data_IF_018411384916
#
_entry.id   IF_018411384916
#
_cell.length_a   1.000
_cell.length_b   1.000
_cell.length_c   1.000
_cell.angle_alpha   90.00
_cell.angle_beta   90.00
_cell.angle_gamma   90.00
#
_symmetry.space_group_name_H-M   'P 1'
#
loop_
_entity.id
_entity.type
_entity.pdbx_description
1 polymer ?
#
# COMPACT_ATOMS: atom_id res chain seq x y z
N UNK A 1 24.25 -24.59 -52.62
CA UNK A 1 22.61 -23.52 -52.63
C UNK A 1 21.97 -24.11 -51.75
N UNK A 2 21.66 -23.95 -50.69
CA UNK A 2 20.56 -24.91 -50.22
C UNK A 2 18.96 -24.24 -49.65
N UNK A 3 18.03 -24.51 -50.29
CA UNK A 3 16.77 -23.89 -50.29
C UNK A 3 16.36 -24.64 -48.67
N UNK A 4 16.54 -24.51 -47.73
CA UNK A 4 15.98 -24.26 -46.14
C UNK A 4 15.71 -22.66 -45.63
N UNK A 5 15.19 -21.86 -46.19
CA UNK A 5 14.66 -20.79 -44.93
C UNK A 5 13.19 -20.28 -45.65
N UNK A 6 11.95 -20.73 -45.74
CA UNK A 6 10.80 -20.27 -46.02
C UNK A 6 10.26 -21.10 -45.31
N UNK A 7 10.07 -21.64 -44.18
CA UNK A 7 8.55 -21.74 -43.32
C UNK A 7 8.62 -21.01 -41.59
N UNK A 8 8.99 -20.07 -42.07
CA UNK A 8 9.00 -19.37 -40.26
C UNK A 8 7.93 -18.43 -40.62
N UNK A 9 6.52 -18.79 -39.74
CA UNK A 9 5.32 -18.17 -39.71
C UNK A 9 3.85 -18.58 -39.80
N UNK A 10 3.66 -19.58 -40.54
CA UNK A 10 2.20 -19.93 -40.40
C UNK A 10 1.84 -21.00 -39.34
N UNK A 11 1.36 -20.45 -38.48
CA UNK A 11 0.29 -20.82 -37.26
C UNK A 11 -0.41 -22.44 -37.74
N UNK A 12 -0.34 -23.30 -37.44
CA UNK A 12 -1.05 -24.37 -37.54
C UNK A 12 -3.04 -23.97 -37.23
N UNK A 13 -3.39 -24.94 -38.65
CA UNK A 13 -4.64 -24.75 -38.39
C UNK A 13 -5.35 -24.60 -37.00
N UNK A 14 -5.11 -25.57 -35.98
CA UNK A 14 -5.49 -25.90 -34.59
C UNK A 14 -5.28 -24.29 -33.93
N UNK A 15 -3.99 -24.05 -33.79
CA UNK A 15 -4.00 -22.98 -33.25
C UNK A 15 -4.83 -21.45 -33.39
N UNK A 16 -4.99 -21.55 -34.76
CA UNK A 16 -5.80 -20.02 -35.39
C UNK A 16 -7.46 -20.54 -34.84
N UNK A 17 -8.09 -21.68 -35.01
CA UNK A 17 -9.11 -21.88 -34.36
C UNK A 17 -9.30 -21.52 -32.96
N UNK A 18 -8.13 -21.85 -31.98
CA UNK A 18 -8.50 -21.67 -30.59
C UNK A 18 -7.66 -20.27 -30.50
N UNK A 19 -6.81 -19.23 -30.96
CA UNK A 19 -7.18 -18.01 -31.15
C UNK A 19 -8.23 -16.95 -31.60
N UNK A 20 -9.41 -17.80 -32.42
CA UNK A 20 -10.54 -17.26 -32.85
C UNK A 20 -11.45 -18.06 -31.78
N UNK A 21 -11.75 -18.95 -31.00
CA UNK A 21 -12.50 -19.18 -29.97
C UNK A 21 -12.18 -18.34 -28.50
N UNK A 22 -11.00 -18.07 -28.44
CA UNK A 22 -10.30 -17.19 -27.00
C UNK A 22 -10.76 -15.63 -27.43
N UNK A 23 -10.28 -15.09 -28.85
CA UNK A 23 -11.15 -13.66 -29.43
C UNK A 23 -12.50 -13.57 -29.09
N UNK A 24 -13.55 -14.99 -29.28
CA UNK A 24 -15.21 -14.97 -28.84
C UNK A 24 -15.10 -14.71 -28.18
N UNK A 25 -14.45 -15.30 -26.81
CA UNK A 25 -14.92 -15.94 -25.63
C UNK A 25 -14.86 -14.08 -24.98
N UNK A 26 -13.52 -13.56 -25.35
CA UNK A 26 -13.45 -12.20 -25.00
C UNK A 26 -14.43 -11.40 -25.02
N UNK A 27 -14.93 -11.74 -26.64
CA UNK A 27 -16.07 -10.88 -26.72
C UNK A 27 -17.15 -10.76 -26.46
N UNK A 28 -17.86 -12.35 -26.18
CA UNK A 28 -18.58 -11.79 -25.23
C UNK A 28 -19.05 -11.76 -23.88
N UNK A 29 -17.52 -11.95 -23.45
CA UNK A 29 -17.46 -11.66 -22.06
C UNK A 29 -17.72 -10.18 -21.64
N UNK A 30 -16.91 -9.28 -22.23
CA UNK A 30 -17.05 -8.31 -23.18
C UNK A 30 -18.33 -7.34 -22.76
N UNK A 31 -19.25 -8.18 -23.39
CA UNK A 31 -20.44 -7.67 -23.70
C UNK A 31 -21.70 -7.84 -22.11
N UNK A 32 -21.48 -8.76 -22.13
CA UNK A 32 -21.94 -9.25 -20.80
C UNK A 32 -21.22 -8.41 -19.62
N UNK A 33 -20.34 -8.29 -19.33
CA UNK A 33 -19.73 -7.41 -18.45
C UNK A 33 -20.09 -6.15 -18.77
N UNK A 34 -20.34 -5.32 -20.18
CA UNK A 34 -20.73 -3.98 -20.00
C UNK A 34 -22.22 -4.18 -19.86
N UNK A 35 -23.44 -4.64 -19.98
CA UNK A 35 -24.49 -5.16 -19.78
C UNK A 35 -24.89 -5.45 -18.36
N UNK A 36 -24.30 -5.89 -17.77
CA UNK A 36 -23.81 -5.89 -15.89
C UNK A 36 -23.92 -4.75 -15.25
N UNK A 37 -22.43 -4.15 -16.17
CA UNK A 37 -22.36 -2.40 -15.64
C UNK A 37 -23.17 -1.57 -15.86
N UNK A 38 -23.93 -1.87 -17.09
CA UNK A 38 -25.27 -1.18 -17.43
C UNK A 38 -26.31 -1.23 -16.36
N UNK A 39 -26.78 -2.35 -16.10
CA UNK A 39 -27.96 -3.13 -15.24
C UNK A 39 -27.15 -2.24 -13.87
N UNK A 40 -26.48 -2.07 -13.80
CA UNK A 40 -25.70 -1.85 -11.86
C UNK A 40 -26.01 0.16 -11.34
N UNK A 41 -26.32 0.87 -12.93
CA UNK A 41 -26.66 2.41 -12.89
C UNK A 41 -25.00 3.14 -12.39
N UNK A 42 -24.79 4.04 -12.30
CA UNK A 42 -23.33 4.91 -12.49
C UNK A 42 -22.48 4.80 -11.50
N UNK A 43 -21.31 4.61 -11.49
CA UNK A 43 -20.51 4.71 -10.20
C UNK A 43 -20.58 5.53 -9.73
N UNK A 44 -20.50 5.32 -7.69
CA UNK A 44 -20.55 6.60 -7.19
C UNK A 44 -19.29 7.22 -6.95
N UNK A 45 -19.42 8.56 -6.72
CA UNK A 45 -18.20 9.21 -6.73
C UNK A 45 -18.48 9.99 -5.43
N UNK A 46 -16.89 9.88 -5.15
CA UNK A 46 -16.31 10.12 -3.65
C UNK A 46 -16.30 12.09 -3.71
N UNK A 47 -16.71 12.71 -2.75
CA UNK A 47 -16.60 13.97 -2.26
C UNK A 47 -15.30 14.65 -2.65
N UNK A 48 -14.50 15.83 -3.05
CA UNK A 48 -13.76 16.54 -3.61
C UNK A 48 -13.06 16.62 -2.47
N UNK A 49 -11.65 16.67 -2.86
CA UNK A 49 -11.28 17.22 -1.47
C UNK A 49 -10.47 18.72 -1.51
N UNK A 50 -11.19 19.33 -0.42
CA UNK A 50 -11.40 20.63 -0.17
C UNK A 50 -9.96 21.30 0.61
N UNK A 51 -9.45 20.23 1.61
CA UNK A 51 -8.68 20.51 2.26
C UNK A 51 -7.09 19.95 1.74
N UNK A 52 -6.43 21.63 1.39
CA UNK A 52 -4.80 21.27 0.71
C UNK A 52 -4.39 20.66 1.68
N UNK A 53 -4.10 20.70 3.12
CA UNK A 53 -3.54 19.95 3.76
C UNK A 53 -3.34 18.33 3.18
N UNK A 54 -4.56 17.75 3.03
CA UNK A 54 -4.14 16.31 2.59
C UNK A 54 -3.73 15.96 0.95
N UNK A 55 -3.10 16.88 0.14
CA UNK A 55 -2.39 17.17 -0.57
C UNK A 55 -0.88 17.33 -0.54
N UNK A 56 -0.86 17.51 0.68
CA UNK A 56 1.06 17.36 1.24
C UNK A 56 1.53 15.88 0.72
N UNK A 57 2.48 15.47 0.57
CA UNK A 57 3.84 14.50 0.42
C UNK A 57 3.96 14.63 2.58
N UNK A 58 4.01 12.96 2.88
CA UNK A 58 4.14 13.34 4.09
C UNK A 58 5.41 13.80 4.76
N UNK A 59 6.57 13.56 3.89
CA UNK A 59 7.59 14.87 4.73
C UNK A 59 7.56 15.94 4.70
N UNK A 60 7.05 16.45 3.76
CA UNK A 60 6.02 18.35 3.13
C UNK A 60 5.55 18.01 4.76
N UNK A 61 4.53 17.16 5.29
CA UNK A 61 3.70 17.53 6.04
C UNK A 61 4.84 17.52 7.80
N UNK A 62 5.81 16.69 7.95
CA UNK A 62 6.80 16.52 8.97
C UNK A 62 7.47 17.67 8.92
N UNK A 63 7.77 18.62 7.83
CA UNK A 63 8.27 19.74 7.81
C UNK A 63 7.67 20.73 8.11
N UNK A 64 6.30 20.96 7.75
CA UNK A 64 5.78 21.85 8.46
C UNK A 64 5.10 21.85 9.64
N UNK A 65 5.16 20.81 10.49
CA UNK A 65 4.50 20.19 11.32
C UNK A 65 6.12 21.01 12.64
N UNK A 66 7.22 20.31 12.10
CA UNK A 66 8.81 20.74 12.90
C UNK A 66 8.96 22.25 12.83
N UNK A 67 8.53 23.23 12.00
CA UNK A 67 8.53 24.18 11.33
C UNK A 67 7.14 25.03 12.31
N UNK A 68 6.91 24.96 12.78
CA UNK A 68 4.80 25.43 13.23
C UNK A 68 4.24 25.97 12.06
N UNK A 69 4.60 25.51 10.94
CA UNK A 69 3.29 26.04 10.08
C UNK A 69 2.38 25.16 10.04
N UNK A 70 2.33 24.30 10.54
CA UNK A 70 1.15 23.50 10.69
C UNK A 70 1.43 22.92 12.21
N UNK A 71 -0.09 22.30 12.98
CA UNK A 71 -0.08 21.76 14.27
C UNK A 71 -0.35 20.13 13.57
N UNK A 72 0.42 18.96 14.73
CA UNK A 72 -0.07 17.75 14.42
C UNK A 72 -1.21 17.68 14.08
N UNK A 73 -2.31 18.19 15.30
CA UNK A 73 -4.00 17.71 15.23
C UNK A 73 -4.40 18.75 14.41
N UNK A 74 -4.23 19.44 13.42
CA UNK A 74 -4.98 19.91 12.75
C UNK A 74 -4.39 18.91 11.26
N UNK A 75 -3.74 18.33 11.34
CA UNK A 75 -2.90 17.53 10.11
C UNK A 75 -4.00 16.22 10.59
N UNK A 76 -3.74 15.63 11.61
CA UNK A 76 -4.65 14.52 12.12
C UNK A 76 -5.91 14.55 11.63
N UNK A 77 -6.28 15.57 12.48
CA UNK A 77 -8.10 15.92 12.24
C UNK A 77 -8.13 16.15 10.74
N UNK A 78 -7.58 16.73 9.97
CA UNK A 78 -7.84 16.69 8.32
C UNK A 78 -8.29 15.32 7.96
N UNK A 79 -7.39 14.72 8.37
CA UNK A 79 -7.37 12.99 7.57
C UNK A 79 -8.01 12.02 8.48
N UNK A 80 -8.51 12.45 9.91
CA UNK A 80 -9.93 12.04 9.80
C UNK A 80 -11.49 12.17 9.69
N UNK A 81 -11.60 13.59 9.61
CA UNK A 81 -12.49 14.08 8.58
C UNK A 81 -12.94 13.48 7.11
N UNK A 82 -11.40 13.21 6.35
CA UNK A 82 -11.45 13.02 5.40
C UNK A 82 -11.90 11.81 5.04
N UNK A 83 -11.70 10.72 6.29
CA UNK A 83 -11.97 8.93 6.12
C UNK A 83 -13.19 9.26 6.49
N UNK A 84 -13.82 9.75 7.42
CA UNK A 84 -15.54 9.75 7.56
C UNK A 84 -16.53 10.17 6.70
N UNK A 85 -15.94 10.97 5.52
CA UNK A 85 -16.28 11.33 4.33
C UNK A 85 -16.04 10.40 3.07
N UNK A 86 -15.31 9.55 3.29
CA UNK A 86 -15.08 8.40 2.47
C UNK A 86 -15.13 7.08 2.52
N UNK A 87 -15.32 6.46 3.81
CA UNK A 87 -15.62 5.39 4.37
C UNK A 87 -17.19 5.00 3.76
N UNK A 88 -18.23 5.32 3.96
CA UNK A 88 -19.60 5.07 3.46
C UNK A 88 -19.38 4.60 1.83
N UNK A 89 -18.49 5.21 0.93
CA UNK A 89 -18.51 5.35 0.06
C UNK A 89 -17.52 3.27 -0.46
N UNK A 90 -16.59 3.90 0.28
CA UNK A 90 -14.76 3.17 -0.49
C UNK A 90 -14.89 1.75 0.79
N UNK A 91 -15.06 1.92 1.69
CA UNK A 91 -15.23 0.88 2.64
C UNK A 91 -13.81 0.03 2.64
N UNK A 92 -12.59 1.34 3.58
CA UNK A 92 -11.26 1.21 3.30
C UNK A 92 -10.71 1.06 4.47
N UNK A 93 -11.37 1.79 5.62
CA UNK A 93 -10.50 1.61 7.06
C UNK A 93 -11.74 0.42 7.52
N UNK A 94 -10.98 -0.80 8.19
CA UNK A 94 -11.86 -1.57 9.21
C UNK A 94 -11.98 -1.18 10.76
N UNK A 95 -11.01 -0.89 11.18
CA UNK A 95 -10.76 -0.13 12.92
C UNK A 95 -10.03 1.07 12.66
N UNK A 96 -10.62 2.24 13.77
CA UNK A 96 -9.58 3.19 13.46
C UNK A 96 -9.23 3.62 15.23
N UNK A 97 -8.60 4.94 15.44
CA UNK A 97 -8.11 4.41 16.88
C UNK A 97 -7.99 6.52 17.14
N UNK A 98 -8.93 6.88 15.91
CA UNK A 98 -8.74 8.77 16.19
C UNK A 98 -8.53 9.39 17.14
N UNK A 99 -9.23 8.96 18.51
CA UNK A 99 -9.19 9.77 19.77
C UNK A 99 -7.69 9.57 20.21
N UNK A 100 -7.18 8.14 20.20
CA UNK A 100 -5.52 8.17 20.54
C UNK A 100 -4.83 9.07 19.57
N UNK A 101 -5.28 8.94 18.47
CA UNK A 101 -4.46 9.45 17.46
C UNK A 101 -4.22 11.11 17.70
N UNK A 102 -5.23 12.02 18.03
CA UNK A 102 -5.66 13.26 18.47
C UNK A 102 -4.57 13.28 19.28
N UNK A 103 -4.83 12.91 20.32
CA UNK A 103 -4.02 12.40 21.99
C UNK A 103 -2.41 12.32 21.62
N UNK A 104 -2.03 11.70 20.79
CA UNK A 104 -0.55 11.16 20.28
C UNK A 104 -0.01 13.06 19.47
N UNK A 105 -1.02 13.44 18.49
CA UNK A 105 -0.47 14.81 17.75
C UNK A 105 -1.25 15.79 18.97
N UNK A 106 -1.88 15.77 19.68
CA UNK A 106 -1.49 16.64 20.68
C UNK A 106 0.13 17.06 21.76
N UNK A 107 0.51 15.90 22.04
CA UNK A 107 1.57 15.75 22.58
C UNK A 107 2.75 16.25 21.94
N UNK A 108 2.42 15.93 20.39
CA UNK A 108 4.09 16.51 19.38
C UNK A 108 3.55 17.69 19.80
N UNK A 109 2.42 18.28 19.81
CA UNK A 109 2.33 20.03 19.40
C UNK A 109 3.05 20.69 20.64
N UNK A 110 2.06 20.16 21.80
CA UNK A 110 2.83 20.52 23.19
C UNK A 110 4.57 20.22 23.22
N UNK A 111 5.36 19.41 22.73
CA UNK A 111 6.76 19.41 23.05
C UNK A 111 7.05 20.61 21.85
N UNK A 112 6.52 20.76 20.97
CA UNK A 112 6.81 21.82 19.97
C UNK A 112 6.83 23.34 20.23
N UNK A 113 5.77 23.40 22.04
CA UNK A 113 5.96 24.40 22.74
C UNK A 113 6.39 24.72 24.02
N UNK A 114 6.69 23.71 24.53
CA UNK A 114 7.55 23.80 25.44
C UNK A 114 9.06 24.36 25.52
N UNK A 115 9.63 24.52 26.62
CA UNK A 115 11.04 25.56 26.77
C UNK A 115 11.93 24.16 26.12
N UNK A 116 11.93 23.14 26.50
CA UNK A 116 12.77 22.21 26.41
C UNK A 116 12.30 21.58 24.70
N UNK A 117 11.92 22.16 23.63
CA UNK A 117 11.97 21.62 22.52
C UNK A 117 12.60 21.45 21.88
N UNK A 118 12.85 20.42 20.92
CA UNK A 118 14.09 19.71 19.93
C UNK A 118 13.73 20.77 18.73
N UNK A 119 14.93 21.34 18.30
CA UNK A 119 15.34 22.12 17.13
C UNK A 119 14.63 21.47 16.02
N UNK A 120 14.01 21.82 15.13
CA UNK A 120 13.54 21.13 13.82
C UNK A 120 14.80 20.16 12.85
N UNK A 121 15.90 20.34 13.02
CA UNK A 121 17.17 20.15 12.64
C UNK A 121 17.33 18.48 13.70
N UNK A 122 17.56 18.45 14.86
CA UNK A 122 17.03 17.43 15.45
C UNK A 122 15.78 16.57 15.49
N UNK A 123 14.62 17.16 15.19
CA UNK A 123 13.22 16.52 15.03
C UNK A 123 13.61 15.48 13.55
N UNK A 124 14.39 16.67 12.95
CA UNK A 124 14.59 15.75 11.23
C UNK A 124 15.42 14.51 10.87
N UNK A 125 16.16 14.89 11.77
CA UNK A 125 16.72 13.43 12.07
C UNK A 125 16.20 12.20 12.78
N UNK A 126 16.11 12.47 14.26
CA UNK A 126 15.61 11.67 15.40
C UNK A 126 14.37 11.25 14.85
N UNK A 127 13.28 11.94 14.45
CA UNK A 127 11.93 11.82 14.30
C UNK A 127 11.32 12.44 12.80
N UNK A 128 11.70 12.00 11.24
CA UNK A 128 11.68 12.57 10.25
C UNK A 128 10.15 12.44 9.87
N UNK A 129 9.15 11.77 10.46
CA UNK A 129 7.96 11.59 10.28
C UNK A 129 7.20 12.52 11.54
N UNK A 130 7.72 12.95 12.39
CA UNK A 130 7.16 13.98 13.72
C UNK A 130 6.28 14.17 13.81
N UNK A 131 4.43 13.78 14.24
CA UNK A 131 3.45 14.13 13.80
C UNK A 131 2.87 13.91 12.78
N UNK A 132 2.81 13.01 11.73
CA UNK A 132 2.42 12.71 10.65
C UNK A 132 1.68 11.51 10.66
N UNK A 133 0.39 11.61 10.63
CA UNK A 133 -0.44 9.92 10.88
C UNK A 133 -0.08 9.09 9.42
N UNK A 134 -0.09 8.13 10.23
CA UNK A 134 -0.63 6.65 8.83
C UNK A 134 -1.09 5.47 9.32
N UNK A 135 -1.22 4.75 8.11
CA UNK A 135 -2.45 3.45 8.40
C UNK A 135 -1.54 2.26 7.88
N UNK A 136 -2.71 1.18 8.37
CA UNK A 136 -1.95 -0.02 8.06
C UNK A 136 -2.30 -1.24 7.52
N UNK A 137 -2.04 -1.94 7.09
CA UNK A 137 -2.98 -3.22 6.63
C UNK A 137 -3.59 -3.89 7.71
N UNK A 138 -4.62 -4.82 7.72
CA UNK A 138 -4.77 -5.23 8.51
C UNK A 138 -4.73 -6.45 9.31
N UNK A 139 -3.85 -6.84 8.65
CA UNK A 139 -2.83 -7.83 8.79
C UNK A 139 -1.32 -7.46 9.66
N UNK A 140 -1.37 -6.42 9.87
CA UNK A 140 0.07 -5.85 10.61
C UNK A 140 -0.35 -5.48 11.80
N UNK A 141 0.11 -5.92 12.81
CA UNK A 141 -0.50 -5.41 14.04
C UNK A 141 -0.31 -4.13 14.35
N UNK A 142 -1.32 -3.08 15.00
CA UNK A 142 -1.21 -1.99 15.73
C UNK A 142 -1.34 -2.46 17.37
N UNK A 143 -0.88 -2.15 18.52
CA UNK A 143 -1.33 -2.03 20.26
C UNK A 143 -2.38 -1.96 20.35
N UNK A 144 -2.87 -3.07 20.93
CA UNK A 144 -4.76 -2.10 21.07
C UNK A 144 -5.60 -2.86 20.12
N UNK A 145 -5.30 -2.63 18.87
CA UNK A 145 -6.58 -2.60 17.82
C UNK A 145 -6.30 -4.39 17.27
N UNK A 146 -7.66 -4.93 16.57
CA UNK A 146 -7.84 -5.99 16.01
C UNK A 146 -7.10 -6.41 14.84
N UNK A 147 -6.68 -7.47 15.32
CA UNK A 147 -5.69 -7.82 13.79
C UNK A 147 -6.39 -9.21 13.59
N UNK A 148 -6.90 -9.21 12.32
CA UNK A 148 -8.15 -10.11 11.75
C UNK A 148 -7.46 -10.70 10.66
N UNK A 149 -6.86 -10.13 9.92
CA UNK A 149 -6.17 -10.57 8.54
C UNK A 149 -7.64 -10.67 7.29
N UNK A 150 -8.73 -10.19 7.52
CA UNK A 150 -10.04 -10.46 7.02
C UNK A 150 -10.66 -11.79 7.53
N UNK A 151 -10.16 -12.79 8.33
CA UNK A 151 -10.78 -14.02 9.17
C UNK A 151 -11.91 -13.57 9.96
N UNK A 152 -12.90 -14.35 9.88
CA UNK A 152 -13.85 -14.44 10.37
C UNK A 152 -13.68 -15.24 11.75
N UNK A 153 -12.69 -16.22 12.08
CA UNK A 153 -12.42 -16.96 13.03
C UNK A 153 -11.39 -15.91 14.33
N UNK A 154 -10.74 -15.01 13.55
CA UNK A 154 -9.74 -13.73 14.08
C UNK A 154 -10.87 -12.56 14.69
N UNK A 155 -12.19 -12.32 14.50
CA UNK A 155 -12.58 -11.07 14.50
C UNK A 155 -12.60 -10.38 15.48
N UNK A 156 -12.33 -11.29 16.66
CA UNK A 156 -12.25 -10.54 18.33
C UNK A 156 -10.76 -10.36 18.67
N UNK A 157 -9.48 -10.89 17.68
CA UNK A 157 -8.09 -11.07 18.14
C UNK A 157 -7.64 -9.43 17.98
N UNK A 158 -7.35 -9.12 19.25
CA UNK A 158 -6.38 -8.31 19.54
C UNK A 158 -5.37 -7.89 19.79
N UNK A 159 -4.33 -7.13 18.98
CA UNK A 159 -2.52 -7.55 19.36
C UNK A 159 -2.19 -7.05 20.24
N UNK A 160 -1.20 -7.96 21.27
CA UNK A 160 -1.01 -7.02 21.93
C UNK A 160 0.57 -6.14 22.41
N UNK A 161 0.96 -6.38 21.21
CA UNK A 161 2.32 -5.17 20.66
C UNK A 161 1.86 -5.10 19.20
N UNK A 162 2.87 -4.32 19.18
CA UNK A 162 3.07 -3.70 17.46
C UNK A 162 3.81 -4.34 16.98
N UNK A 163 3.62 -4.50 15.57
CA UNK A 163 4.42 -5.03 14.52
C UNK A 163 5.64 -4.53 14.59
N UNK A 164 6.79 -4.66 13.83
CA UNK A 164 8.13 -4.48 14.11
C UNK A 164 8.38 -2.97 13.25
N UNK A 165 7.75 -3.00 12.12
CA UNK A 165 7.55 -2.21 11.55
C UNK A 165 6.61 -0.78 11.74
N UNK A 166 5.65 -0.89 12.59
CA UNK A 166 4.79 0.16 13.56
C UNK A 166 5.68 0.62 14.62
N UNK A 167 6.16 -0.40 15.05
CA UNK A 167 7.41 0.40 16.51
C UNK A 167 8.19 1.21 15.28
N UNK A 168 8.52 1.14 14.41
CA UNK A 168 10.07 2.01 14.07
C UNK A 168 9.26 3.39 13.59
N UNK A 169 8.23 2.88 12.68
CA UNK A 169 7.54 4.08 12.26
C UNK A 169 7.22 4.83 13.55
N UNK A 170 6.26 4.72 14.89
CA UNK A 170 6.14 5.46 15.95
C UNK A 170 7.77 5.98 16.29
N UNK A 171 8.78 5.21 16.36
CA UNK A 171 9.97 5.61 16.84
C UNK A 171 10.56 6.76 15.60
N UNK A 172 10.21 6.98 14.67
CA UNK A 172 10.28 7.60 13.46
C UNK A 172 9.14 9.22 13.90
N UNK A 173 8.56 9.24 14.69
CA UNK A 173 7.71 9.81 15.19
C UNK A 173 5.89 9.95 14.64
N UNK A 174 6.07 9.11 13.61
CA UNK A 174 4.11 9.00 13.07
C UNK A 174 3.35 8.52 13.92
N UNK A 175 2.10 8.31 13.47
CA UNK A 175 1.22 8.42 14.50
C UNK A 175 0.14 7.56 13.93
N UNK A 176 0.29 6.37 14.10
CA UNK A 176 -1.06 5.46 13.90
C UNK A 176 -2.56 6.05 13.46
N UNK A 177 -3.13 5.53 12.56
CA UNK A 177 -3.88 6.25 12.32
C UNK A 177 -5.34 5.30 12.58
N UNK A 178 -5.47 4.06 11.83
CA UNK A 178 -5.90 3.16 11.27
C UNK A 178 -6.01 2.06 10.19
N UNK A 179 -6.22 0.81 10.90
CA UNK A 179 -6.07 -0.78 10.05
C UNK A 179 -7.03 -0.22 8.81
N UNK A 180 -6.72 -0.46 7.74
CA UNK A 180 -7.29 -1.32 6.50
C UNK A 180 -7.45 -2.30 6.18
N UNK A 181 -8.36 -2.34 5.04
CA UNK A 181 -9.37 -3.46 5.21
C UNK A 181 -8.29 -4.46 3.65
N UNK A 182 -8.34 -5.66 4.30
CA UNK A 182 -7.53 -6.71 3.22
C UNK A 182 -8.17 -7.87 2.79
N UNK A 183 -7.22 -8.20 1.25
CA UNK A 183 -8.26 -9.79 1.01
C UNK A 183 -8.41 -10.95 2.14
N UNK A 184 -8.86 -11.49 2.37
CA UNK A 184 -9.17 -12.77 3.90
C UNK A 184 -7.33 -13.34 3.28
N UNK A 185 -6.59 -13.86 4.38
CA UNK A 185 -5.89 -14.01 4.28
C UNK A 185 -4.65 -13.34 3.76
N UNK A 186 -4.98 -12.01 3.08
CA UNK A 186 -4.00 -11.47 2.22
C UNK A 186 -3.60 -12.05 1.30
N UNK A 187 -4.75 -13.16 0.43
CA UNK A 187 -4.45 -14.06 -0.09
C UNK A 187 -4.88 -13.77 -1.94
N UNK A 188 -5.17 -12.93 -2.25
CA UNK A 188 -6.21 -12.01 -3.19
C UNK A 188 -5.95 -11.32 -4.04
N UNK A 189 -6.44 -10.76 -5.04
CA UNK A 189 -6.26 -9.70 -5.48
C UNK A 189 -6.89 -8.64 -5.69
N UNK A 190 -8.54 -9.04 -4.59
CA UNK A 190 -9.35 -8.00 -4.75
C UNK A 190 -9.51 -8.12 -3.30
N UNK A 191 -9.55 -6.94 -2.58
CA UNK A 191 -9.80 -6.77 -1.19
C UNK A 191 -11.24 -7.00 -1.12
N UNK A 192 -11.64 -8.06 -0.42
CA UNK A 192 -12.91 -8.53 -0.31
C UNK A 192 -12.97 -9.55 0.90
N UNK A 193 -13.41 -10.09 1.48
CA UNK A 193 -13.79 -10.56 2.87
C UNK A 193 -14.75 -10.62 3.59
N UNK A 194 -15.73 -11.73 4.27
CA UNK A 194 -16.40 -11.92 5.01
C UNK A 194 -17.18 -10.78 6.25
N UNK A 195 -15.49 -10.55 6.38
CA UNK A 195 -15.65 -9.99 7.80
C UNK A 195 -16.12 -8.27 7.52
N UNK A 196 -15.68 -7.48 6.42
CA UNK A 196 -15.58 -6.49 6.67
C UNK A 196 -16.03 -5.74 5.11
N UNK A 197 -16.40 -6.79 4.59
CA UNK A 197 -16.94 -6.83 2.76
C UNK A 197 -15.86 -6.58 1.89
N UNK A 198 -16.26 -5.51 0.62
CA UNK A 198 -15.60 -5.31 -0.71
C UNK A 198 -15.15 -3.77 -0.20
N UNK A 199 -13.82 -3.24 -0.02
CA UNK A 199 -13.04 -2.25 -0.61
C UNK A 199 -13.23 -1.38 -2.34
N UNK A 200 -13.68 -0.57 -2.58
CA UNK A 200 -13.96 -0.36 -3.65
C UNK A 200 -12.81 0.85 -3.93
N UNK A 201 -12.53 0.97 -5.64
CA UNK A 201 -11.95 1.63 -5.96
C UNK A 201 -12.39 3.02 -6.05
N UNK A 202 -11.30 3.77 -5.53
CA UNK A 202 -11.73 5.56 -5.24
C UNK A 202 -11.94 6.04 -6.96
N UNK A 203 -11.25 5.80 -7.70
CA UNK A 203 -11.56 6.48 -9.26
C UNK A 203 -13.01 6.06 -9.81
N UNK A 204 -13.17 5.02 -9.38
CA UNK A 204 -14.37 4.20 -10.73
C UNK A 204 -14.71 3.21 -8.77
N UNK A 205 -15.98 2.95 -8.73
CA UNK A 205 -16.49 2.10 -7.25
C UNK A 205 -16.41 0.14 -8.03
N UNK A 206 -16.98 0.48 -9.43
CA UNK A 206 -17.25 -0.69 -10.26
C UNK A 206 -15.90 -1.14 -10.33
N UNK A 207 -14.64 -0.61 -9.86
CA UNK A 207 -13.44 -1.38 -10.36
C UNK A 207 -12.65 -2.13 -9.21
N UNK A 208 -12.16 -2.70 -9.11
CA UNK A 208 -11.39 -3.55 -7.81
C UNK A 208 -10.06 -2.45 -7.43
N UNK A 209 -10.05 -2.40 -6.63
CA UNK A 209 -8.64 -2.04 -5.93
C UNK A 209 -7.74 -2.30 -6.07
N UNK A 210 -7.71 -3.73 -6.38
CA UNK A 210 -6.47 -4.42 -5.94
C UNK A 210 -6.27 -5.21 -4.99
N UNK A 211 -5.44 -5.59 -4.40
CA UNK A 211 -5.14 -6.84 -2.99
C UNK A 211 -3.43 -7.17 -3.41
N UNK A 212 -3.17 -8.02 -2.22
CA UNK A 212 -4.08 -7.98 -0.76
C UNK A 212 -4.16 -6.82 -0.41
N UNK A 213 -3.37 -5.89 0.06
CA UNK A 213 -2.94 -4.36 0.66
C UNK A 213 -4.04 -3.49 0.10
N UNK A 214 -5.52 -3.47 -0.13
CA UNK A 214 -6.53 -2.50 -1.44
C UNK A 214 -6.90 -1.66 -0.67
N UNK A 215 -7.09 -2.07 0.86
CA UNK A 215 -7.64 -1.10 1.45
C UNK A 215 -6.17 -0.12 2.04
N UNK A 216 -5.27 0.00 2.12
CA UNK A 216 -3.86 0.84 1.50
C UNK A 216 -3.87 1.89 0.36
N UNK A 217 -3.91 1.23 -0.72
CA UNK A 217 -4.27 1.07 -1.91
C UNK A 217 -5.53 2.46 -2.48
N UNK A 218 -6.57 1.75 -1.42
CA UNK A 218 -7.95 2.99 -1.32
C UNK A 218 -7.62 4.05 -0.64
N UNK A 219 -7.28 4.08 0.64
CA UNK A 219 -7.55 5.14 1.11
C UNK A 219 -6.26 6.26 1.28
N UNK A 220 -5.06 5.96 0.48
CA UNK A 220 -3.99 6.62 -0.01
C UNK A 220 -4.60 7.56 -1.32
N UNK A 221 -5.07 6.74 -2.17
CA UNK A 221 -5.57 7.63 -3.31
C UNK A 221 -7.04 8.74 -3.11
N UNK A 222 -7.78 7.90 -1.79
CA UNK A 222 -8.85 9.45 -1.54
C UNK A 222 -8.00 10.31 -0.58
N UNK A 223 -6.75 10.12 -0.60
CA UNK A 223 -6.59 11.31 0.23
C UNK A 223 -6.78 11.30 2.02
N UNK A 224 -6.97 9.87 2.26
CA UNK A 224 -7.16 9.63 3.43
C UNK A 224 -6.08 8.88 4.31
N UNK A 225 -5.32 9.15 3.90
CA UNK A 225 -3.58 8.88 4.60
C UNK A 225 -2.95 9.38 3.89
N UNK A 226 -1.47 10.13 4.21
CA UNK A 226 -0.62 10.69 3.39
C UNK A 226 0.00 9.17 2.93
N UNK A 227 0.70 8.42 3.66
CA UNK A 227 1.37 7.20 3.47
C UNK A 227 0.51 5.81 4.62
N UNK A 228 1.49 4.99 4.53
CA UNK A 228 0.95 3.54 5.03
C UNK A 228 1.69 2.05 4.75
N UNK A 229 1.54 1.11 5.37
CA UNK A 229 2.39 0.11 5.25
C UNK A 229 1.30 -1.09 4.67
N UNK A 230 1.97 -1.63 3.67
CA UNK A 230 1.50 -3.16 2.94
C UNK A 230 2.49 -4.13 3.46
N UNK A 231 1.79 -5.76 2.54
CA UNK A 231 2.68 -6.43 2.68
C UNK A 231 2.52 -7.15 1.40
N UNK A 232 3.92 -7.68 0.48
CA UNK A 232 3.66 -8.36 -0.92
C UNK A 232 4.38 -9.88 -0.78
N UNK A 233 3.55 -10.50 -1.12
CA UNK A 233 4.49 -12.02 -1.31
C UNK A 233 4.07 -12.44 -3.14
N UNK A 234 3.23 -11.44 -3.67
CA UNK A 234 2.84 -12.04 -4.95
C UNK A 234 2.68 -10.64 -5.58
N UNK A 235 2.42 -9.76 -5.11
CA UNK A 235 2.10 -8.56 -6.07
C UNK A 235 1.27 -7.50 -4.94
N UNK A 236 0.68 -7.88 -3.67
CA UNK A 236 -0.11 -7.16 -2.52
C UNK A 236 0.32 -6.11 -1.48
N UNK A 237 1.41 -5.41 -2.65
CA UNK A 237 1.49 -3.85 -2.82
C UNK A 237 1.59 -3.46 -3.73
N UNK A 238 2.59 -4.05 -5.07
CA UNK A 238 2.48 -3.37 -6.13
C UNK A 238 1.09 -3.33 -6.77
N UNK A 239 0.29 -4.34 -7.19
CA UNK A 239 -0.97 -4.05 -7.28
C UNK A 239 -1.97 -2.89 -6.72
N UNK A 240 -2.06 -3.14 -5.54
CA UNK A 240 -2.76 -2.35 -5.25
C UNK A 240 -2.42 -0.79 -5.48
N UNK A 241 -1.43 -0.15 -5.49
CA UNK A 241 -0.40 0.52 -5.83
C UNK A 241 -0.65 1.41 -6.99
N UNK A 242 -0.37 0.37 -8.44
CA UNK A 242 -0.68 0.47 -10.04
C UNK A 242 -1.93 0.42 -9.89
N UNK A 243 -2.89 0.26 -9.48
CA UNK A 243 -4.24 0.13 -9.29
C UNK A 243 -5.27 1.07 -9.36
N UNK A 244 -4.56 1.97 -7.84
CA UNK A 244 -4.76 3.39 -7.56
C UNK A 244 -4.09 5.04 -7.45
N UNK A 245 -2.98 4.40 -8.77
CA UNK A 245 -2.09 5.85 -9.19
C UNK A 245 -1.06 5.65 -7.86
N UNK A 246 -1.03 4.63 -7.04
CA UNK A 246 0.25 4.92 -6.19
C UNK A 246 2.07 4.74 -5.61
N UNK A 247 2.28 4.64 -5.42
CA UNK A 247 4.10 4.79 -5.19
C UNK A 247 4.05 3.39 -3.82
N UNK A 248 4.49 2.09 -4.61
CA UNK A 248 4.69 0.91 -3.38
C UNK A 248 5.53 0.10 -4.05
N UNK A 249 6.69 0.07 -2.89
CA UNK A 249 8.01 -0.59 -3.00
C UNK A 249 7.83 -1.58 -2.22
N UNK A 250 8.18 -2.67 -3.03
CA UNK A 250 8.56 -4.33 -2.06
C UNK A 250 9.89 -4.34 -1.90
N UNK A 251 10.13 -3.97 -0.56
CA UNK A 251 11.79 -4.39 -0.44
C UNK A 251 12.47 -5.90 -0.55
N UNK A 252 13.79 -5.61 -0.60
CA UNK A 252 14.32 -6.95 -0.92
C UNK A 252 13.90 -8.01 0.45
N UNK A 253 14.10 -9.34 0.39
CA UNK A 253 13.43 -10.23 1.33
C UNK A 253 14.58 -9.68 2.38
N UNK A 254 14.06 -9.89 3.82
CA UNK A 254 15.03 -9.51 4.83
C UNK A 254 15.28 -8.60 5.48
N UNK A 255 14.98 -7.53 4.21
CA UNK A 255 15.58 -5.93 4.55
C UNK A 255 14.42 -5.37 5.44
N UNK A 256 13.45 -5.85 5.44
CA UNK A 256 12.88 -5.02 6.37
C UNK A 256 11.89 -6.25 6.95
N UNK A 257 11.87 -6.02 8.89
CA UNK A 257 11.56 -7.08 9.71
C UNK A 257 9.61 -7.34 9.02
N UNK A 258 9.41 -8.99 9.03
CA UNK A 258 8.30 -9.16 9.04
C UNK A 258 7.27 -9.93 10.12
N UNK A 259 7.92 -9.46 11.58
CA UNK A 259 7.70 -9.43 12.76
C UNK A 259 6.28 -8.79 13.24
N UNK A 260 5.49 -9.43 13.34
CA UNK A 260 4.04 -8.90 13.90
C UNK A 260 3.27 -8.91 12.30
N UNK A 261 3.01 -9.31 11.79
CA UNK A 261 2.36 -9.74 10.64
C UNK A 261 1.45 -11.12 10.49
N UNK A 262 0.68 -11.24 10.29
CA UNK A 262 -0.41 -12.17 10.17
C UNK A 262 -1.01 -12.60 9.17
N UNK A 263 -1.02 -13.69 8.03
CA UNK A 263 -0.36 -15.03 8.90
C UNK A 263 1.39 -14.39 8.76
N UNK A 264 1.62 -15.04 9.16
CA UNK A 264 3.43 -15.20 9.13
C UNK A 264 3.82 -16.13 8.50
N UNK A 265 4.87 -16.20 8.14
CA UNK A 265 5.74 -16.93 6.34
C UNK A 265 5.44 -18.38 7.71
N UNK A 266 5.00 -19.62 6.89
CA UNK A 266 5.40 -20.89 7.40
C UNK A 266 6.22 -21.72 6.89
N UNK A 267 6.73 -21.19 5.85
CA UNK A 267 8.32 -22.12 5.22
C UNK A 267 9.53 -20.86 4.86
N UNK A 268 10.30 -21.20 4.57
CA UNK A 268 11.63 -20.54 4.14
C UNK A 268 11.19 -20.34 2.56
N UNK A 269 10.20 -20.62 1.72
CA UNK A 269 10.64 -20.24 0.47
C UNK A 269 9.40 -18.95 0.29
N UNK A 270 8.32 -19.13 1.30
CA UNK A 270 7.31 -17.92 1.59
C UNK A 270 7.89 -17.13 2.58
N UNK A 271 9.11 -16.94 3.60
CA UNK A 271 9.56 -16.05 3.90
C UNK A 271 10.77 -14.74 2.79
N UNK A 272 11.12 -15.66 1.95
CA UNK A 272 12.26 -15.64 0.83
C UNK A 272 11.10 -14.48 -0.35
N UNK A 273 9.85 -14.24 0.16
CA UNK A 273 8.65 -13.84 -0.92
C UNK A 273 8.33 -12.70 -0.09
N UNK A 274 7.48 -12.93 1.11
CA UNK A 274 6.95 -11.79 1.86
C UNK A 274 7.83 -10.75 2.29
N UNK A 275 7.50 -9.40 1.81
CA UNK A 275 7.87 -8.57 2.29
C UNK A 275 6.93 -7.54 2.77
N UNK A 276 7.18 -6.62 4.01
CA UNK A 276 6.35 -5.60 4.37
C UNK A 276 6.98 -4.43 3.82
N UNK A 277 6.23 -3.37 3.43
CA UNK A 277 7.00 -2.45 2.76
C UNK A 277 6.24 -1.34 2.68
N UNK A 278 6.64 0.46 2.17
CA UNK A 278 5.48 1.52 2.42
C UNK A 278 4.58 1.50 1.13
N UNK A 279 4.04 2.05 1.10
CA UNK A 279 2.93 2.94 0.14
C UNK A 279 2.70 4.30 0.32
N UNK A 280 2.38 4.90 -0.48
CA UNK A 280 2.56 6.36 -0.57
C UNK A 280 1.86 7.32 -1.55
N UNK A 281 1.72 8.33 -1.46
CA UNK A 281 1.26 9.02 -2.56
C UNK A 281 2.17 9.50 -3.38
N UNK A 282 3.11 9.98 -2.92
CA UNK A 282 4.28 11.06 -3.57
C UNK A 282 5.66 9.65 -3.44
N UNK A 283 6.64 9.50 -4.87
CA UNK A 283 7.86 8.80 -4.92
C UNK A 283 8.89 9.67 -3.66
N UNK A 284 8.67 10.89 -3.47
CA UNK A 284 9.61 11.70 -2.45
C UNK A 284 9.45 10.88 -0.80
N UNK A 285 8.60 10.29 -0.48
CA UNK A 285 8.43 9.58 0.45
C UNK A 285 8.70 7.88 0.46
N UNK A 286 8.80 7.67 -0.53
CA UNK A 286 8.99 6.27 0.06
C UNK A 286 10.53 5.73 0.56
N UNK A 287 11.62 6.66 0.19
CA UNK A 287 13.25 7.04 0.46
C UNK A 287 13.43 6.73 1.78
N UNK A 288 12.57 7.85 2.85
CA UNK A 288 12.68 7.88 3.80
C UNK A 288 11.96 7.06 4.56
N UNK A 289 10.92 6.45 4.42
CA UNK A 289 9.99 5.25 5.07
C UNK A 289 10.50 4.45 5.05
N UNK A 290 11.16 3.75 3.58
CA UNK A 290 12.01 2.54 3.57
C UNK A 290 13.27 2.53 4.44
N UNK A 291 13.87 3.71 4.47
CA UNK A 291 14.95 3.66 5.88
C UNK A 291 14.68 3.41 7.22
N UNK A 292 13.83 3.74 7.35
CA UNK A 292 12.79 3.85 9.03
C UNK A 292 12.67 2.54 9.24
N UNK A 293 12.01 1.34 7.86
CA UNK A 293 11.56 -0.02 8.17
C UNK A 293 12.96 -0.71 7.99
N UNK A 294 13.85 -0.36 7.23
CA UNK A 294 14.71 -1.41 7.11
C UNK A 294 15.80 -0.93 8.42
N UNK A 295 15.82 -0.12 9.15
CA UNK A 295 16.65 -0.18 10.59
C UNK A 295 17.98 -0.32 10.26
N UNK A 296 18.13 -0.95 10.69
CA UNK A 296 20.13 -1.84 10.89
C UNK A 296 20.39 -1.89 9.55
N UNK A 297 19.57 -2.60 8.83
CA UNK A 297 19.91 -2.99 7.44
C UNK A 297 19.73 -2.14 6.48
N UNK A 298 19.74 -0.70 6.85
CA UNK A 298 19.44 0.67 5.93
C UNK A 298 20.64 0.43 5.21
N UNK A 299 21.76 0.26 5.82
CA UNK A 299 23.50 0.75 4.89
C UNK A 299 23.22 -0.51 3.73
N UNK A 300 22.80 -1.64 4.30
CA UNK A 300 22.87 -2.96 2.98
C UNK A 300 22.01 -2.50 1.43
N UNK A 301 21.35 -1.63 2.00
CA UNK A 301 20.41 -0.93 0.81
C UNK A 301 21.12 -0.04 -0.34
N UNK A 302 22.24 0.61 0.27
CA UNK A 302 23.31 1.48 0.08
C UNK A 302 22.33 2.80 -0.61
N UNK A 303 21.44 2.96 0.15
CA UNK A 303 19.95 4.08 -0.50
C UNK A 303 20.62 5.28 -0.61
N UNK A 304 21.73 6.05 -0.58
CA UNK A 304 22.65 7.08 -0.24
C UNK A 304 23.61 7.19 -1.81
N UNK A 305 23.46 6.23 -2.48
CA UNK A 305 24.78 6.31 -3.21
C UNK A 305 23.85 6.78 -4.74
N UNK A 306 24.77 7.79 -5.49
CA UNK A 306 24.25 8.37 -6.66
C UNK A 306 24.16 7.20 -7.62
N UNK A 307 23.38 6.43 -8.42
CA UNK A 307 23.47 6.04 -9.51
C UNK A 307 23.63 6.48 -10.57
N UNK A 308 24.82 6.26 -11.27
CA UNK A 308 24.77 6.80 -12.83
C UNK A 308 23.69 6.17 -13.89
N UNK A 309 22.61 6.20 -14.45
CA UNK A 309 21.79 5.72 -14.83
C UNK A 309 22.65 5.29 -16.25
N UNK A 310 23.28 6.20 -16.64
CA UNK A 310 24.63 5.86 -18.31
C UNK A 310 25.02 4.82 -18.33
N UNK A 311 25.41 4.29 -16.76
CA UNK A 311 26.51 3.25 -16.81
C UNK A 311 25.51 2.02 -16.53
N UNK A 312 24.37 1.85 -16.11
CA UNK A 312 23.72 0.77 -16.10
C UNK A 312 23.37 -0.12 -17.39
N UNK A 313 23.58 -1.36 -17.03
CA UNK A 313 23.66 -2.62 -18.01
C UNK A 313 22.24 -3.23 -18.17
N UNK A 314 21.07 -2.88 -18.67
CA UNK A 314 20.34 -3.43 -19.26
C UNK A 314 19.77 -4.58 -19.72
N UNK A 315 19.46 -5.60 -19.44
CA UNK A 315 19.28 -6.96 -20.23
C UNK A 315 17.34 -7.44 -20.46
N UNK A 316 17.46 -7.62 -22.01
CA UNK A 316 16.05 -7.56 -22.07
C UNK A 316 16.20 -9.07 -22.45
N UNK A 317 14.92 -9.76 -21.27
CA UNK A 317 14.31 -10.74 -21.57
C UNK A 317 13.73 -11.15 -22.44
N UNK A 318 13.40 -11.43 -23.14
CA UNK A 318 12.49 -12.12 -24.05
C UNK A 318 11.67 -13.15 -24.14
N UNK A 319 10.75 -13.45 -22.65
CA UNK A 319 9.91 -14.37 -22.04
C UNK A 319 9.15 -15.06 -22.96
N UNK A 320 9.03 -14.77 -24.29
CA UNK A 320 8.09 -15.26 -25.41
C UNK A 320 9.09 -16.78 -25.94
N UNK A 321 9.91 -16.49 -25.54
CA UNK A 321 10.98 -18.09 -26.11
C UNK A 321 11.37 -19.05 -24.99
N UNK A 322 10.39 -18.78 -23.23
CA UNK A 322 10.88 -19.81 -22.44
C UNK A 322 9.40 -20.61 -22.84
N UNK A 323 10.80 -21.85 -23.06
CA UNK A 323 9.71 -23.13 -22.94
C UNK A 323 10.00 -23.66 -21.94
N UNK A 324 8.69 -23.42 -20.71
CA UNK A 324 8.85 -24.29 -19.63
C UNK A 324 8.70 -25.63 -20.38
N UNK A 325 9.84 -26.15 -20.36
CA UNK A 325 10.28 -27.52 -19.58
C UNK A 325 9.30 -28.37 -19.21
N UNK A 326 8.49 -29.19 -18.82
CA UNK A 326 8.02 -29.91 -18.49
C UNK A 326 8.34 -31.10 -18.44
N UNK A 327 9.03 -31.04 -17.29
CA UNK A 327 9.45 -32.39 -16.27
C UNK A 327 8.55 -32.80 -15.36
#
# INVERSE_FOLDING_TARGET
MSTKDKDQGKMQPKGQILKAIHRLIEFIGKWIYTFIAFLKGPAESQPPIKDLTLLHSATTLALKIRNKQLTSQEVVQSYIDRIKEIQPILNCVVEDRFEDALEEAKLCDDLLKSENAPSPQVLAEEKPFFGVPFTTKDCIAITGMKQTAGLTLRKNVVSERDAEAVRLMRAAGAIPLATTNVSELAMWWETSNCLYGTTKNPYNTRHIVGGSSGGEGCIQAAAGSPLGIGSDIGGSIRIPSYFNGLFGHKPSTGMVSNDGQYPSAQSEDQNRLLSIGPMCRYAQDLLPILKILADKNADMLHLNEKVDISKLKTTVVNTSRLRLNQR
#
